data_IF_044278931495
#
_entry.id   IF_044278931495
#
_cell.length_a   1.000
_cell.length_b   1.000
_cell.length_c   1.000
_cell.angle_alpha   90.00
_cell.angle_beta   90.00
_cell.angle_gamma   90.00
#
_symmetry.space_group_name_H-M   'P 1'
#
loop_
_entity.id
_entity.type
_entity.pdbx_description
1 polymer ?
#
# COMPACT_ATOMS: atom_id res chain seq x y z
N UNK A 1 -11.66 13.12 -49.49
CA UNK A 1 -10.69 14.07 -48.83
C UNK A 1 -10.02 14.47 -47.49
N UNK A 2 -11.01 15.56 -47.10
CA UNK A 2 -10.54 16.00 -45.17
C UNK A 2 -11.15 14.43 -44.39
N UNK A 3 -12.11 13.91 -44.94
CA UNK A 3 -12.46 12.76 -44.13
C UNK A 3 -11.08 11.73 -44.29
N UNK A 4 -10.50 11.53 -44.85
CA UNK A 4 -9.76 10.82 -44.98
C UNK A 4 -8.42 10.73 -43.95
N UNK A 5 -7.97 12.08 -43.93
CA UNK A 5 -7.14 12.53 -43.48
C UNK A 5 -7.37 12.65 -42.11
N UNK A 6 -8.30 12.65 -41.25
CA UNK A 6 -9.15 12.94 -40.16
C UNK A 6 -9.21 11.24 -39.75
N UNK A 7 -9.77 10.56 -40.33
CA UNK A 7 -9.77 8.81 -40.40
C UNK A 7 -7.73 8.47 -39.95
N UNK A 8 -7.24 8.52 -40.36
CA UNK A 8 -5.82 8.27 -41.02
C UNK A 8 -5.11 9.34 -39.37
N UNK A 9 -5.30 10.19 -39.23
CA UNK A 9 -4.94 11.34 -38.14
C UNK A 9 -5.35 10.15 -36.71
N UNK A 10 -6.80 9.88 -36.81
CA UNK A 10 -7.39 9.77 -35.60
C UNK A 10 -7.01 7.84 -35.54
N UNK A 11 -6.21 7.22 -36.23
CA UNK A 11 -5.77 5.83 -36.45
C UNK A 11 -4.16 6.25 -35.61
N UNK A 12 -3.95 6.78 -36.04
CA UNK A 12 -1.91 7.55 -35.74
C UNK A 12 -2.55 8.13 -33.76
N UNK A 13 -3.28 8.64 -34.17
CA UNK A 13 -3.28 8.96 -32.49
C UNK A 13 -3.77 7.76 -31.49
N UNK A 14 -4.79 6.81 -31.88
CA UNK A 14 -5.40 5.46 -31.52
C UNK A 14 -3.48 4.89 -30.98
N UNK A 15 -2.74 4.52 -32.33
CA UNK A 15 -1.88 3.60 -32.13
C UNK A 15 -0.67 4.05 -30.89
N UNK A 16 -0.36 5.35 -31.41
CA UNK A 16 0.24 6.29 -30.25
C UNK A 16 -0.37 5.98 -28.99
N UNK A 17 -1.30 6.54 -28.75
CA UNK A 17 -1.80 6.33 -27.04
C UNK A 17 -1.77 4.81 -26.39
N UNK A 18 -2.22 3.45 -27.66
CA UNK A 18 -1.78 2.74 -27.20
C UNK A 18 -1.05 2.05 -27.09
N UNK A 19 -0.09 2.53 -27.59
CA UNK A 19 1.54 2.30 -27.49
C UNK A 19 2.05 2.62 -25.64
N UNK A 20 2.04 4.02 -25.66
CA UNK A 20 1.99 5.07 -24.59
C UNK A 20 1.88 4.09 -23.45
N UNK A 21 0.28 3.65 -23.84
CA UNK A 21 -0.01 2.69 -22.65
C UNK A 21 0.36 1.87 -22.24
N UNK A 22 0.26 1.04 -22.74
CA UNK A 22 0.94 -0.59 -22.83
C UNK A 22 2.50 -0.09 -22.18
N UNK A 23 3.43 0.40 -22.68
CA UNK A 23 4.69 0.87 -22.06
C UNK A 23 4.52 1.32 -20.69
N UNK A 24 3.35 1.97 -20.59
CA UNK A 24 3.32 2.28 -18.93
C UNK A 24 3.32 0.82 -17.75
N UNK A 25 2.00 0.90 -18.57
CA UNK A 25 0.81 -0.16 -18.18
C UNK A 25 2.78 -1.58 -17.55
N UNK A 26 3.73 -1.76 -18.45
CA UNK A 26 4.41 -2.79 -18.59
C UNK A 26 5.26 -2.58 -17.38
N UNK A 27 5.56 -1.09 -17.75
CA UNK A 27 7.02 -0.48 -16.22
C UNK A 27 5.83 -0.52 -15.20
N UNK A 28 4.57 -0.28 -15.07
CA UNK A 28 3.99 -0.02 -13.35
C UNK A 28 3.92 -1.67 -12.98
N UNK A 29 3.60 -2.88 -14.03
CA UNK A 29 3.88 -4.20 -13.98
C UNK A 29 5.28 -4.76 -13.42
N UNK A 30 6.44 -3.95 -13.79
CA UNK A 30 7.62 -3.97 -13.34
C UNK A 30 8.16 -3.54 -12.21
N UNK A 31 7.26 -2.52 -11.65
CA UNK A 31 7.78 -1.68 -10.68
C UNK A 31 7.02 -2.15 -9.48
N UNK A 32 6.05 -3.02 -9.88
CA UNK A 32 5.38 -3.93 -8.93
C UNK A 32 5.67 -5.42 -8.82
N UNK A 33 6.22 -5.73 -9.70
CA UNK A 33 7.15 -6.79 -9.35
C UNK A 33 8.46 -6.82 -8.34
N UNK A 34 9.06 -5.64 -9.12
CA UNK A 34 10.40 -5.40 -8.01
C UNK A 34 9.81 -5.00 -6.59
N UNK A 35 8.73 -4.20 -6.19
CA UNK A 35 7.98 -3.85 -4.69
C UNK A 35 7.72 -5.78 -4.37
N UNK A 36 6.95 -6.46 -4.84
CA UNK A 36 6.67 -7.73 -5.00
C UNK A 36 8.06 -8.77 -3.81
N UNK A 37 9.29 -8.61 -5.19
CA UNK A 37 10.26 -9.20 -4.99
C UNK A 37 10.95 -8.67 -3.81
N UNK A 38 11.02 -7.23 -3.63
CA UNK A 38 11.63 -6.46 -2.13
C UNK A 38 11.11 -6.89 -0.90
N UNK A 39 9.75 -6.92 -1.38
CA UNK A 39 8.70 -7.67 0.61
C UNK A 39 9.21 -9.02 0.34
N UNK A 40 9.14 -9.67 -0.83
CA UNK A 40 10.02 -11.49 -0.27
C UNK A 40 11.24 -11.59 0.06
N UNK A 41 11.80 -10.77 -0.54
CA UNK A 41 13.53 -10.90 -0.02
C UNK A 41 14.18 -10.21 1.07
N UNK A 42 13.56 -8.48 1.05
CA UNK A 42 13.74 -7.84 2.02
C UNK A 42 12.59 -7.61 2.75
N UNK A 43 12.06 -8.17 3.86
CA UNK A 43 11.30 -8.05 4.57
C UNK A 43 11.68 -6.98 5.78
N UNK A 44 11.00 -5.75 5.72
CA UNK A 44 11.67 -5.05 6.20
C UNK A 44 10.01 -4.76 6.81
N UNK A 45 9.64 -5.45 8.00
CA UNK A 45 8.83 -5.56 9.25
C UNK A 45 8.52 -3.57 8.93
N UNK A 46 7.51 -3.66 7.89
CA UNK A 46 6.69 -2.52 8.14
C UNK A 46 5.51 -2.60 9.52
N UNK A 47 6.32 -1.91 10.30
CA UNK A 47 5.37 -1.58 11.70
C UNK A 47 3.55 -2.07 11.43
N UNK A 48 3.07 -2.56 11.94
CA UNK A 48 1.68 -3.25 12.24
C UNK A 48 1.06 -2.03 11.18
N UNK A 49 0.17 -2.27 10.44
CA UNK A 49 -1.47 -1.14 10.23
C UNK A 49 -1.34 -0.71 11.48
N UNK A 50 -1.43 0.62 11.29
CA UNK A 50 -2.16 1.54 12.19
C UNK A 50 -3.55 1.06 12.59
N UNK A 51 -3.51 0.38 13.75
CA UNK A 51 -4.87 0.02 13.86
C UNK A 51 -5.74 1.04 13.87
N UNK A 52 -6.99 0.87 13.15
CA UNK A 52 -7.72 2.13 13.22
C UNK A 52 -8.41 2.03 15.10
N UNK A 53 -7.83 2.86 15.37
CA UNK A 53 -8.82 3.09 16.93
C UNK A 53 -10.31 3.34 16.68
N UNK A 54 -10.94 2.29 16.90
CA UNK A 54 -12.39 2.27 16.84
C UNK A 54 -12.47 3.49 17.78
N UNK A 55 -12.96 4.65 18.00
CA UNK A 55 -13.62 5.47 18.78
C UNK A 55 -14.89 4.96 19.27
N UNK A 56 -14.88 4.13 19.89
CA UNK A 56 -16.43 3.66 19.82
C UNK A 56 -16.23 2.87 21.47
N UNK A 57 -15.85 3.35 22.27
CA UNK A 57 -15.83 2.97 24.15
C UNK A 57 -15.95 4.15 24.62
N UNK A 58 -17.20 4.76 25.19
CA UNK A 58 -17.31 5.18 26.74
C UNK A 58 -16.98 4.94 27.98
N UNK A 59 -15.53 4.50 28.05
CA UNK A 59 -14.87 3.93 29.06
C UNK A 59 -13.76 3.38 28.66
N UNK A 60 -12.79 3.09 30.02
CA UNK A 60 -11.17 2.90 29.57
C UNK A 60 -11.50 1.02 28.44
N UNK A 61 -10.75 1.77 27.77
CA UNK A 61 -10.51 0.24 26.58
C UNK A 61 -10.26 -1.14 27.57
N UNK A 62 -10.22 -2.22 27.27
CA UNK A 62 -9.53 -3.28 27.53
C UNK A 62 -8.34 -3.02 27.35
N UNK A 63 -7.80 -2.94 26.46
CA UNK A 63 -6.17 -3.01 25.78
C UNK A 63 -5.28 -2.28 26.92
N UNK A 64 -5.66 -1.36 27.03
CA UNK A 64 -5.49 -0.05 28.05
C UNK A 64 -5.15 -0.74 29.63
N UNK A 65 -6.16 -1.30 29.81
CA UNK A 65 -6.10 -2.10 31.18
C UNK A 65 -5.03 -3.56 31.19
N UNK A 66 -4.73 -4.11 29.81
CA UNK A 66 -4.19 -4.68 29.73
C UNK A 66 -2.48 -4.42 29.40
N UNK A 67 -2.50 -3.18 29.24
CA UNK A 67 -0.96 -2.68 28.67
C UNK A 67 -0.42 -2.19 30.16
N UNK A 68 -1.21 -1.61 31.20
CA UNK A 68 -0.98 -1.34 31.99
C UNK A 68 -0.96 -2.43 33.20
N UNK A 69 -1.38 -3.71 33.35
CA UNK A 69 -1.16 -4.64 34.26
C UNK A 69 -0.27 -5.52 33.36
N UNK A 70 0.49 -5.61 32.63
CA UNK A 70 1.46 -6.09 32.20
C UNK A 70 2.81 -5.23 32.27
N UNK A 71 2.69 -3.86 32.36
CA UNK A 71 3.84 -2.97 32.72
C UNK A 71 4.28 -2.94 34.57
N UNK A 72 2.59 -2.97 35.10
CA UNK A 72 3.02 -3.24 36.14
C UNK A 72 3.61 -4.90 36.96
N UNK A 73 2.78 -5.61 36.12
CA UNK A 73 4.09 -7.10 36.13
C UNK A 73 5.08 -7.35 36.42
N UNK A 74 5.49 -6.94 34.93
CA UNK A 74 7.00 -6.71 34.52
C UNK A 74 7.80 -5.68 35.73
N UNK A 75 7.31 -4.73 36.24
CA UNK A 75 8.01 -3.66 37.14
C UNK A 75 8.32 -4.44 38.33
N UNK A 76 7.06 -5.16 39.10
CA UNK A 76 7.21 -6.27 40.12
C UNK A 76 8.07 -7.48 39.64
N UNK A 77 8.60 -7.86 38.72
CA UNK A 77 9.35 -8.90 38.28
C UNK A 77 10.71 -8.36 38.33
N UNK A 78 10.93 -7.22 38.03
CA UNK A 78 12.34 -6.49 37.64
C UNK A 78 12.92 -6.04 38.98
N UNK A 79 11.60 -5.40 39.99
CA UNK A 79 12.58 -4.99 41.17
C UNK A 79 12.13 -5.86 42.51
N UNK A 80 12.22 -7.36 42.00
CA UNK A 80 12.35 -8.26 42.81
C UNK A 80 13.82 -9.27 43.00
#
# INVERSE_FOLDING_TARGET
MITDLLQEAATLMLIGMTTVFLFLLLLVLLMTAMSSLLQRYLPTKTADKVHKLDTSASGVSPAVVAAISAAVHQYRQQHK
#
